data_IF_383570055893
#
_entry.id   IF_383570055893
#
_cell.length_a   1.000
_cell.length_b   1.000
_cell.length_c   1.000
_cell.angle_alpha   90.00
_cell.angle_beta   90.00
_cell.angle_gamma   90.00
#
_symmetry.space_group_name_H-M   'P 1'
#
loop_
_entity.id
_entity.type
_entity.pdbx_description
1 polymer ?
#
# COMPACT_ATOMS: atom_id res chain seq x y z
N UNK A 1 34.50 7.40 62.33
CA UNK A 1 34.10 6.25 61.23
C UNK A 1 34.86 6.86 59.94
N UNK A 2 35.94 5.27 59.85
CA UNK A 2 36.99 5.22 58.91
C UNK A 2 36.55 4.65 57.79
N UNK A 3 35.81 5.11 56.99
CA UNK A 3 35.61 3.81 55.58
C UNK A 3 36.04 2.80 54.95
N UNK A 4 36.00 1.58 55.47
CA UNK A 4 37.14 0.62 54.43
C UNK A 4 37.13 0.58 53.28
N UNK A 5 38.06 1.09 52.44
CA UNK A 5 37.80 1.19 51.21
C UNK A 5 37.71 -0.34 50.50
N UNK A 6 36.40 -0.84 49.62
CA UNK A 6 36.54 -2.41 49.46
C UNK A 6 37.57 -2.69 48.53
N UNK A 7 38.48 -4.05 48.73
CA UNK A 7 39.39 -4.46 48.49
C UNK A 7 39.63 -3.92 46.93
N UNK A 8 40.75 -4.10 46.06
CA UNK A 8 41.04 -4.09 45.01
C UNK A 8 40.77 -4.93 44.38
N UNK A 9 40.18 -6.12 44.36
CA UNK A 9 39.55 -7.04 43.58
C UNK A 9 38.06 -6.85 43.23
N UNK A 10 37.05 -6.65 44.47
CA UNK A 10 35.87 -5.93 44.05
C UNK A 10 36.00 -4.59 43.32
N UNK A 11 36.69 -3.45 43.00
CA UNK A 11 36.75 -2.68 42.15
C UNK A 11 36.94 -3.04 40.55
N UNK A 12 38.04 -4.49 40.43
CA UNK A 12 37.90 -4.68 39.08
C UNK A 12 36.71 -5.49 38.45
N UNK A 13 36.03 -6.30 39.34
CA UNK A 13 34.60 -6.63 39.22
C UNK A 13 33.71 -5.99 38.74
N UNK A 14 33.39 -4.59 39.64
CA UNK A 14 32.90 -3.47 39.35
C UNK A 14 32.82 -2.90 38.25
N UNK A 15 33.89 -2.25 37.91
CA UNK A 15 34.40 -1.74 36.55
C UNK A 15 33.97 -2.79 34.85
N UNK A 16 34.02 -4.36 35.15
CA UNK A 16 33.73 -5.13 34.15
C UNK A 16 32.28 -5.08 34.33
N UNK A 17 31.72 -5.05 35.10
CA UNK A 17 30.01 -5.12 34.63
C UNK A 17 29.73 -3.53 34.95
N UNK A 18 30.18 -2.96 34.75
CA UNK A 18 29.72 -1.70 34.21
C UNK A 18 30.27 -1.19 32.96
N UNK A 19 31.33 -1.89 32.43
CA UNK A 19 31.43 -1.88 31.12
C UNK A 19 30.49 -2.69 30.10
N UNK A 20 30.81 -3.79 30.55
CA UNK A 20 29.45 -4.71 29.91
C UNK A 20 27.80 -4.26 29.73
N UNK A 21 27.74 -3.99 31.09
CA UNK A 21 25.84 -3.07 31.04
C UNK A 21 26.46 -1.79 29.75
N UNK A 22 27.08 -0.87 30.00
CA UNK A 22 27.01 0.13 29.18
C UNK A 22 27.14 -0.39 27.53
N UNK A 23 28.17 -1.49 27.52
CA UNK A 23 28.18 -2.01 25.73
C UNK A 23 26.56 -2.93 25.63
N UNK A 24 26.03 -3.19 26.49
CA UNK A 24 24.23 -4.11 26.37
C UNK A 24 23.97 -2.81 25.81
N UNK A 25 23.53 -1.31 26.98
CA UNK A 25 22.91 -0.56 26.24
C UNK A 25 23.58 0.33 25.42
N UNK A 26 24.56 0.22 24.34
CA UNK A 26 24.87 0.78 23.34
C UNK A 26 24.74 -0.50 21.99
N UNK A 27 24.59 -1.44 22.06
CA UNK A 27 24.17 -2.49 21.33
C UNK A 27 22.94 -2.79 21.25
N UNK A 28 22.07 -2.73 22.85
CA UNK A 28 20.26 -3.46 22.22
C UNK A 28 19.84 -2.36 21.28
N UNK A 29 19.84 -0.50 20.87
CA UNK A 29 19.44 -0.26 20.18
C UNK A 29 19.46 -0.46 18.74
N UNK A 30 21.01 -1.07 18.50
CA UNK A 30 21.16 -1.50 16.94
C UNK A 30 20.89 -2.98 17.10
N UNK A 31 20.46 -4.16 18.09
CA UNK A 31 20.11 -5.68 18.15
C UNK A 31 18.22 -5.23 17.85
N UNK A 32 17.44 -4.14 18.52
CA UNK A 32 16.28 -3.79 17.98
C UNK A 32 16.04 -3.45 16.52
N UNK A 33 16.98 -2.94 15.57
CA UNK A 33 16.95 -1.92 14.61
C UNK A 33 17.14 -3.45 13.78
N UNK A 34 18.21 -4.16 13.89
CA UNK A 34 18.03 -5.45 13.66
C UNK A 34 16.74 -6.71 13.43
N UNK A 35 16.58 -6.54 14.25
CA UNK A 35 15.08 -7.27 15.14
C UNK A 35 13.84 -6.94 14.17
N UNK A 36 13.99 -5.63 13.70
CA UNK A 36 12.79 -4.91 12.81
C UNK A 36 12.96 -5.42 11.55
N UNK A 37 12.61 -6.39 10.73
CA UNK A 37 12.40 -7.12 9.90
C UNK A 37 11.45 -5.90 8.89
N UNK A 38 12.03 -5.03 8.12
CA UNK A 38 10.65 -4.19 7.62
C UNK A 38 9.48 -5.30 7.28
N UNK A 39 8.43 -4.75 7.14
CA UNK A 39 7.35 -5.67 6.60
C UNK A 39 7.35 -5.28 5.02
N UNK A 40 7.73 -6.52 4.28
CA UNK A 40 7.86 -6.35 3.26
C UNK A 40 6.75 -6.70 2.07
N UNK A 41 5.65 -7.08 3.05
CA UNK A 41 4.34 -6.85 2.18
C UNK A 41 3.46 -5.85 2.37
N UNK A 42 3.65 -4.98 3.02
CA UNK A 42 2.95 -3.44 3.04
C UNK A 42 4.28 -2.56 2.59
N UNK A 43 5.32 -2.75 2.74
CA UNK A 43 6.76 -1.89 1.56
C UNK A 43 6.19 -1.93 0.33
N UNK A 44 5.68 -2.90 -0.39
CA UNK A 44 5.13 -2.63 -1.66
C UNK A 44 3.55 -1.79 -1.57
N UNK A 45 3.21 -1.70 -0.67
CA UNK A 45 1.72 -0.97 -0.42
C UNK A 45 2.49 0.52 -0.40
N UNK A 46 3.35 0.55 0.43
CA UNK A 46 3.73 2.01 0.36
C UNK A 46 4.42 2.47 -0.99
N UNK A 47 3.79 3.57 -1.36
CA UNK A 47 4.12 4.17 -3.35
C UNK A 47 2.94 3.19 -4.18
N UNK A 48 2.13 2.87 -3.56
CA UNK A 48 1.20 2.09 -4.64
C UNK A 48 0.45 2.89 -5.28
N UNK A 49 0.38 4.36 -4.95
CA UNK A 49 -0.05 5.42 -5.10
C UNK A 49 0.48 5.99 -6.29
N UNK A 50 1.74 6.63 -6.64
CA UNK A 50 2.78 6.60 -7.65
C UNK A 50 2.94 6.06 -8.62
N UNK A 51 1.45 5.34 -9.00
CA UNK A 51 1.74 4.82 -10.44
C UNK A 51 1.07 5.75 -11.26
N UNK A 52 0.95 6.21 -12.18
CA UNK A 52 0.54 6.81 -13.33
C UNK A 52 -1.44 6.04 -13.57
N UNK A 53 -1.61 5.05 -13.59
CA UNK A 53 -2.38 3.74 -14.25
C UNK A 53 -3.48 3.49 -13.01
N UNK A 54 -2.96 3.90 -11.94
CA UNK A 54 -4.03 3.58 -10.53
C UNK A 54 -5.58 4.05 -10.43
N UNK A 55 -6.53 3.71 -10.47
CA UNK A 55 -7.54 3.34 -9.96
C UNK A 55 -7.73 3.52 -8.34
N UNK A 56 -7.70 4.09 -7.68
CA UNK A 56 -7.74 4.13 -6.15
C UNK A 56 -9.09 4.45 -5.69
N UNK A 57 -9.21 3.18 -4.51
CA UNK A 57 -11.16 3.02 -4.50
C UNK A 57 -11.08 3.29 -2.93
N UNK A 58 -11.58 4.19 -2.22
CA UNK A 58 -11.35 3.94 -0.43
C UNK A 58 -12.99 4.14 -0.02
N UNK A 59 -12.54 2.99 0.89
CA UNK A 59 -13.82 2.29 1.27
C UNK A 59 -14.99 3.30 2.40
N UNK A 60 -14.20 4.16 3.14
CA UNK A 60 -14.65 5.40 3.42
C UNK A 60 -14.34 6.77 2.73
N UNK A 61 -15.57 6.94 1.87
CA UNK A 61 -15.54 8.47 1.52
C UNK A 61 -14.60 9.16 2.06
N UNK A 62 -13.64 9.87 2.00
CA UNK A 62 -12.85 11.28 2.56
C UNK A 62 -13.76 12.29 1.36
N UNK A 63 -13.97 13.37 2.61
CA UNK A 63 -14.83 13.72 1.79
C UNK A 63 -14.25 15.08 0.72
N UNK A 64 -15.32 14.75 -0.41
CA UNK A 64 -14.67 15.30 -1.76
C UNK A 64 -14.25 14.68 -3.17
N UNK A 65 -13.80 13.44 -2.75
CA UNK A 65 -14.02 12.61 -4.20
C UNK A 65 -15.20 12.28 -4.87
N UNK A 66 -16.04 12.47 -5.33
CA UNK A 66 -17.16 12.09 -6.07
C UNK A 66 -16.99 12.09 -7.66
N UNK A 67 -16.00 12.44 -8.20
CA UNK A 67 -15.70 12.15 -9.75
C UNK A 67 -15.39 10.82 -10.25
N UNK A 68 -16.64 10.62 -11.63
CA UNK A 68 -16.39 9.28 -12.42
C UNK A 68 -15.11 8.95 -12.84
N UNK A 69 -14.29 8.17 -12.05
CA UNK A 69 -12.73 7.45 -12.22
C UNK A 69 -12.67 6.81 -13.85
N UNK A 70 -12.05 7.82 -14.55
CA UNK A 70 -11.80 7.61 -15.67
C UNK A 70 -10.09 7.61 -15.88
N UNK A 71 -9.78 6.08 -16.37
CA UNK A 71 -8.18 6.64 -17.08
C UNK A 71 -8.04 6.58 -17.99
N UNK A 72 -6.91 6.58 -18.67
CA UNK A 72 -5.98 6.82 -19.89
C UNK A 72 -4.76 6.14 -20.16
N UNK A 73 -4.83 5.60 -20.83
CA UNK A 73 -3.44 4.22 -20.69
C UNK A 73 -2.91 4.14 -21.92
N UNK A 74 -1.60 3.60 -22.09
CA UNK A 74 -1.50 2.86 -23.88
C UNK A 74 -1.42 1.47 -23.55
N UNK A 75 -1.22 1.00 -24.72
CA UNK A 75 -1.57 -0.67 -25.37
C UNK A 75 -0.26 -1.03 -24.60
N UNK A 76 -0.69 -2.35 -23.45
CA UNK A 76 0.81 -2.95 -22.85
C UNK A 76 0.77 -2.08 -21.39
N UNK A 77 0.24 -1.21 -21.52
CA UNK A 77 0.81 -0.51 -19.67
C UNK A 77 -0.11 -1.33 -18.78
N UNK A 78 0.05 -1.63 -17.70
CA UNK A 78 -1.22 -2.42 -16.59
C UNK A 78 -1.30 -0.79 -16.11
N UNK A 79 -3.15 -1.46 -15.90
CA UNK A 79 -3.94 -0.96 -15.02
C UNK A 79 -4.29 -1.42 -13.76
N UNK A 80 -4.21 -1.07 -12.59
CA UNK A 80 -4.14 -1.48 -11.36
C UNK A 80 -5.61 -0.42 -10.40
N UNK A 81 -6.00 -1.45 -9.90
CA UNK A 81 -7.16 -1.06 -8.56
C UNK A 81 -6.68 -0.78 -7.51
N UNK A 82 -6.46 -0.13 -6.64
CA UNK A 82 -6.51 0.33 -5.19
C UNK A 82 -7.64 -0.11 -4.44
N UNK A 83 -7.68 -0.81 -3.44
CA UNK A 83 -8.72 -0.34 -2.26
C UNK A 83 -8.24 -0.07 -1.23
N UNK A 84 -8.67 0.79 -0.18
CA UNK A 84 -7.95 0.87 1.26
C UNK A 84 -9.21 0.90 2.08
N UNK A 85 -9.18 0.70 3.45
CA UNK A 85 -9.90 0.35 4.76
C UNK A 85 -9.34 0.62 5.88
N UNK A 86 -9.65 1.71 6.35
CA UNK A 86 -9.34 2.59 8.00
C UNK A 86 -10.66 2.56 8.57
N UNK A 87 -9.88 1.82 10.03
CA UNK A 87 -10.42 2.14 11.44
C UNK A 87 -9.87 2.60 12.31
N UNK A 88 -10.48 3.21 13.40
CA UNK A 88 -9.27 2.97 14.62
C UNK A 88 -8.65 1.54 15.21
N UNK A 89 -9.88 0.60 14.97
CA UNK A 89 -9.79 -0.44 15.77
C UNK A 89 -9.42 -1.73 15.11
N UNK A 90 -8.36 -2.21 15.28
CA UNK A 90 -7.96 -3.12 14.65
C UNK A 90 -9.06 -4.17 14.29
N UNK A 91 -10.00 -4.95 15.38
CA UNK A 91 -10.95 -6.03 15.35
C UNK A 91 -11.79 -5.60 14.35
N UNK A 92 -12.46 -4.62 14.22
CA UNK A 92 -13.08 -4.03 13.61
C UNK A 92 -12.94 -4.30 11.80
N UNK A 93 -11.38 -3.63 11.60
CA UNK A 93 -11.14 -4.30 10.24
C UNK A 93 -10.59 -5.50 9.91
N UNK A 94 -10.26 -6.51 10.69
CA UNK A 94 -10.52 -8.09 10.83
C UNK A 94 -11.56 -8.39 10.39
N UNK A 95 -12.80 -7.79 10.94
CA UNK A 95 -14.34 -8.39 11.25
C UNK A 95 -14.97 -8.27 9.97
N UNK A 96 -14.48 -6.64 9.33
CA UNK A 96 -14.94 -6.26 7.82
C UNK A 96 -14.20 -7.37 6.85
N UNK A 97 -13.03 -7.48 6.85
CA UNK A 97 -12.23 -8.38 6.29
C UNK A 97 -12.81 -10.35 6.12
N UNK A 98 -13.15 -10.19 7.41
CA UNK A 98 -13.83 -11.51 7.88
C UNK A 98 -15.02 -12.35 6.93
N UNK A 99 -14.68 -12.89 6.01
CA UNK A 99 -16.40 -13.19 5.42
C UNK A 99 -16.72 -11.88 4.28
N UNK A 100 -15.83 -11.02 3.81
CA UNK A 100 -16.54 -10.13 2.95
C UNK A 100 -15.57 -11.04 1.50
N UNK A 101 -16.41 -9.96 0.83
CA UNK A 101 -16.36 -10.41 -0.90
C UNK A 101 -15.94 -9.68 -1.30
N UNK A 102 -14.19 -9.16 -1.87
CA UNK A 102 -14.55 -8.43 -3.61
C UNK A 102 -14.78 -9.22 -4.39
N UNK A 103 -15.16 -8.00 -5.33
CA UNK A 103 -15.84 -8.19 -6.98
C UNK A 103 -15.36 -7.15 -7.81
N UNK A 104 -14.17 -7.51 -8.55
CA UNK A 104 -14.04 -6.53 -9.77
C UNK A 104 -14.74 -7.13 -10.94
N UNK A 105 -15.03 -6.55 -11.82
CA UNK A 105 -15.87 -6.66 -13.39
C UNK A 105 -15.27 -5.89 -14.12
N UNK A 106 -14.96 -5.97 -15.42
CA UNK A 106 -14.20 -5.63 -16.62
C UNK A 106 -14.83 -5.93 -17.89
N UNK A 107 -15.64 -4.81 -18.46
CA UNK A 107 -16.25 -5.86 -19.23
C UNK A 107 -17.60 -6.46 -19.26
N UNK A 108 -18.21 -6.44 -18.02
CA UNK A 108 -19.58 -7.79 -17.66
C UNK A 108 -18.39 -8.91 -17.27
N UNK A 109 -17.30 -8.87 -16.78
CA UNK A 109 -16.28 -10.43 -16.79
C UNK A 109 -15.54 -10.21 -15.60
N UNK A 110 -15.97 -11.08 -14.50
CA UNK A 110 -15.26 -10.90 -13.27
C UNK A 110 -13.55 -11.24 -13.46
N UNK A 111 -12.81 -10.22 -13.23
CA UNK A 111 -11.77 -10.43 -13.25
C UNK A 111 -10.74 -11.20 -12.01
N UNK A 112 -10.99 -12.53 -12.16
CA UNK A 112 -10.82 -13.05 -10.84
C UNK A 112 -8.73 -13.09 -10.92
N UNK A 113 -8.24 -13.24 -9.46
CA UNK A 113 -6.80 -13.73 -9.70
C UNK A 113 -6.34 -14.26 -11.01
N UNK A 114 -6.71 -14.79 -11.75
CA UNK A 114 -6.43 -15.82 -12.63
C UNK A 114 -5.81 -14.91 -13.81
N UNK A 115 -6.55 -13.67 -13.81
CA UNK A 115 -6.46 -13.04 -15.06
C UNK A 115 -5.72 -11.98 -14.74
N UNK A 116 -5.32 -11.45 -13.86
CA UNK A 116 -4.17 -10.16 -12.83
C UNK A 116 -3.36 -11.17 -11.86
N UNK A 117 -2.97 -10.21 -11.30
CA UNK A 117 -2.26 -10.34 -9.62
C UNK A 117 -3.48 -9.62 -9.02
N UNK A 118 -3.48 -10.45 -8.07
CA UNK A 118 -4.48 -9.60 -6.79
C UNK A 118 -4.14 -9.87 -5.32
N UNK A 119 -3.65 -9.05 -4.73
CA UNK A 119 -3.32 -9.35 -3.26
C UNK A 119 -3.91 -8.63 -2.12
N UNK A 120 -4.01 -9.05 -0.69
CA UNK A 120 -4.34 -8.28 0.25
C UNK A 120 -2.95 -7.63 1.00
N UNK A 121 -2.60 -6.60 1.41
CA UNK A 121 -1.91 -6.50 2.42
C UNK A 121 -2.55 -6.87 3.86
N UNK A 122 -1.55 -6.95 4.73
CA UNK A 122 -1.83 -6.99 5.75
C UNK A 122 -1.73 -5.63 6.41
N UNK A 123 -2.81 -5.82 7.79
CA UNK A 123 -3.42 -4.91 8.80
C UNK A 123 -1.80 -4.13 9.19
N UNK A 124 -2.00 -2.95 8.58
CA UNK A 124 -0.68 -2.34 9.56
C UNK A 124 -1.36 -1.17 10.18
N UNK A 125 -0.63 -0.91 11.38
CA UNK A 125 -1.38 0.08 12.25
C UNK A 125 -0.80 1.65 11.99
N UNK A 126 -0.97 2.48 11.58
CA UNK A 126 0.33 3.91 11.12
C UNK A 126 -0.01 5.10 12.18
N UNK A 127 0.98 4.84 13.41
CA UNK A 127 1.17 5.67 14.86
C UNK A 127 0.67 7.12 14.42
N UNK A 128 1.62 7.99 13.66
CA UNK A 128 1.09 9.00 12.93
C UNK A 128 0.37 8.87 11.70
N UNK A 129 -0.80 10.26 11.81
CA UNK A 129 -1.62 9.91 10.49
C UNK A 129 0.01 9.49 9.09
N UNK A 130 -0.60 9.42 7.53
CA UNK A 130 0.55 8.97 6.43
C UNK A 130 0.27 9.56 5.57
N UNK A 131 0.83 11.01 5.83
CA UNK A 131 0.58 11.78 4.49
C UNK A 131 1.68 11.58 3.38
N UNK A 132 1.45 11.17 2.42
CA UNK A 132 2.19 10.25 1.15
C UNK A 132 3.15 10.69 0.35
N UNK A 133 2.09 12.10 -0.45
CA UNK A 133 2.37 12.52 -1.26
C UNK A 133 2.95 13.99 -0.50
N UNK A 134 2.86 14.08 0.63
CA UNK A 134 3.95 15.25 1.33
C UNK A 134 3.28 16.82 1.47
N UNK A 135 2.24 16.54 1.06
CA UNK A 135 1.78 18.01 1.23
C UNK A 135 0.66 18.37 2.70
N UNK A 136 0.57 17.39 3.35
CA UNK A 136 0.09 17.48 4.94
C UNK A 136 -1.16 16.83 4.98
N UNK A 137 -1.19 16.21 6.16
CA UNK A 137 -2.09 15.63 6.56
C UNK A 137 -3.61 16.36 6.70
N UNK A 138 -4.04 15.74 6.38
CA UNK A 138 -6.06 15.94 5.84
C UNK A 138 -5.84 17.09 5.20
N UNK A 139 -5.41 17.28 4.03
CA UNK A 139 -5.49 19.03 3.17
C UNK A 139 -7.15 18.23 2.10
N UNK A 140 -7.25 17.07 2.60
CA UNK A 140 -8.31 16.19 1.79
C UNK A 140 -8.86 16.57 0.38
N UNK A 141 -7.58 16.00 -0.30
CA UNK A 141 -8.01 15.83 -1.75
C UNK A 141 -7.61 14.23 -2.06
N UNK A 142 -7.30 13.53 -0.81
CA UNK A 142 -7.35 11.87 -1.09
C UNK A 142 -6.70 11.23 -2.04
N UNK A 143 -5.70 11.47 -2.70
CA UNK A 143 -4.69 11.18 -3.56
C UNK A 143 -4.03 10.21 -3.52
N UNK A 144 -3.55 9.82 -1.87
CA UNK A 144 -2.56 8.57 -1.79
C UNK A 144 -3.19 7.59 -1.05
N UNK A 145 -2.23 6.39 -0.26
CA UNK A 145 -2.20 5.22 0.94
C UNK A 145 -1.56 6.49 1.60
N UNK A 146 -2.55 6.90 2.38
CA UNK A 146 -2.21 8.39 3.47
C UNK A 146 -2.82 8.96 4.38
N UNK A 147 -3.67 9.50 3.39
CA UNK A 147 -4.15 10.83 4.41
C UNK A 147 -4.92 10.30 5.36
N UNK A 148 -5.74 8.87 5.89
CA UNK A 148 -5.64 8.47 6.95
C UNK A 148 -4.93 9.22 8.65
N UNK A 149 -6.19 9.39 8.97
CA UNK A 149 -5.73 9.41 10.80
C UNK A 149 -4.81 8.20 11.52
N UNK A 150 -4.22 8.17 12.76
CA UNK A 150 -3.89 7.27 13.43
C UNK A 150 -4.77 6.53 13.42
N UNK A 151 -4.27 4.89 13.00
CA UNK A 151 -5.48 3.89 13.33
C UNK A 151 -4.78 2.54 12.44
N UNK A 152 -5.70 1.70 11.55
CA UNK A 152 -5.22 0.39 11.47
C UNK A 152 -5.73 0.45 9.65
N UNK A 153 -5.04 0.54 8.64
CA UNK A 153 -5.26 -0.03 7.63
C UNK A 153 -5.28 -1.37 6.89
N UNK A 154 -6.22 -1.92 6.11
CA UNK A 154 -5.68 -2.91 5.05
C UNK A 154 -5.68 -1.96 3.50
N UNK A 155 -5.28 -2.74 2.93
CA UNK A 155 -5.47 -2.61 1.69
C UNK A 155 -5.36 -3.58 0.34
N UNK A 156 -6.12 -3.80 -0.40
CA UNK A 156 -6.27 -4.66 -1.66
C UNK A 156 -5.86 -3.81 -2.84
N UNK A 157 -5.06 -4.46 -3.49
CA UNK A 157 -4.58 -4.03 -4.99
C UNK A 157 -4.70 -5.58 -5.86
N UNK A 158 -5.05 -4.80 -7.05
CA UNK A 158 -5.41 -5.81 -8.30
C UNK A 158 -4.62 -5.15 -9.74
N UNK A 159 -3.84 -5.91 -10.36
CA UNK A 159 -3.18 -5.05 -11.23
C UNK A 159 -3.14 -6.14 -12.77
N UNK A 160 -3.59 -5.41 -13.89
CA UNK A 160 -3.77 -6.58 -14.99
C UNK A 160 -3.49 -5.43 -16.10
N UNK A 161 -3.39 -5.94 -17.19
CA UNK A 161 -3.04 -5.56 -18.80
C UNK A 161 -4.49 -5.76 -19.44
N UNK A 162 -5.04 -4.39 -20.09
CA UNK A 162 -6.05 -4.43 -21.02
C UNK A 162 -5.77 -4.42 -22.52
N UNK A 163 -6.62 -5.19 -23.10
CA UNK A 163 -6.66 -4.76 -24.70
C UNK A 163 -6.82 -3.27 -25.10
N UNK A 164 -6.02 -2.49 -26.42
CA UNK A 164 -6.74 -1.52 -27.02
C UNK A 164 -8.34 -1.70 -27.09
N UNK A 165 -8.72 0.07 -26.84
CA UNK A 165 -10.36 -0.27 -26.43
C UNK A 165 -10.91 0.57 -25.66
N UNK A 166 -12.35 0.79 -25.20
CA UNK A 166 -12.88 1.67 -23.66
C UNK A 166 -13.29 0.41 -23.05
N UNK A 167 -12.91 0.00 -22.31
CA UNK A 167 -13.69 -0.62 -20.89
C UNK A 167 -14.67 -0.04 -20.19
N UNK A 168 -15.26 -0.71 -19.93
CA UNK A 168 -16.23 -0.48 -18.27
C UNK A 168 -15.75 -1.22 -17.03
N UNK A 169 -15.41 -0.53 -16.25
CA UNK A 169 -15.37 -1.56 -14.79
C UNK A 169 -16.13 -1.29 -13.79
N UNK A 170 -16.58 -2.35 -13.17
CA UNK A 170 -17.59 -1.96 -12.06
C UNK A 170 -16.76 -2.81 -10.59
N UNK A 171 -16.65 -2.16 -9.16
CA UNK A 171 -16.19 -3.02 -8.31
C UNK A 171 -16.96 -2.90 -7.23
N UNK A 172 -16.97 -4.02 -6.46
CA UNK A 172 -18.14 -4.54 -5.25
C UNK A 172 -17.20 -5.07 -4.51
N UNK A 173 -17.81 -4.11 -3.43
CA UNK A 173 -17.38 -4.86 -2.10
C UNK A 173 -19.08 -5.24 -1.14
N UNK A 174 -18.71 -6.82 -0.67
CA UNK A 174 -19.99 -7.47 0.53
C UNK A 174 -19.21 -7.93 1.27
N UNK A 175 -19.80 -7.37 2.17
CA UNK A 175 -19.77 -7.49 3.52
C UNK A 175 -20.38 -9.04 3.62
N UNK A 176 -19.88 -9.57 4.78
CA UNK A 176 -20.35 -11.02 5.21
C UNK A 176 -21.63 -11.68 5.19
N UNK A 177 -22.42 -10.32 5.38
CA UNK A 177 -23.93 -10.29 5.55
C UNK A 177 -24.30 -10.74 4.06
N UNK A 178 -24.08 -10.31 2.82
CA UNK A 178 -24.20 -10.40 1.78
C UNK A 178 -24.34 -9.11 1.70
N UNK A 179 -24.55 -7.87 1.93
CA UNK A 179 -25.02 -6.48 1.55
C UNK A 179 -23.68 -5.92 0.93
N UNK A 180 -23.98 -5.26 -0.02
CA UNK A 180 -23.23 -4.18 -1.21
C UNK A 180 -22.88 -3.03 0.17
N UNK A 181 -22.03 -2.98 0.55
CA UNK A 181 -21.39 -1.71 1.38
C UNK A 181 -20.83 -0.86 0.69
N UNK A 182 -20.46 -0.96 -0.60
CA UNK A 182 -19.18 0.06 -1.66
C UNK A 182 -19.21 -0.80 -3.16
N UNK A 183 -19.79 0.13 -4.19
CA UNK A 183 -19.70 0.39 -5.19
C UNK A 183 -19.39 1.10 -5.91
N UNK A 184 -18.57 1.23 -6.82
CA UNK A 184 -17.76 2.20 -7.91
C UNK A 184 -17.70 1.67 -8.56
N UNK A 185 -17.37 2.29 -10.17
CA UNK A 185 -17.39 2.25 -11.53
C UNK A 185 -16.77 3.80 -12.19
N UNK A 186 -16.19 2.91 -13.48
CA UNK A 186 -15.75 3.92 -14.84
C UNK A 186 -15.40 3.05 -15.96
N UNK A 187 -14.43 3.99 -16.43
CA UNK A 187 -14.30 4.16 -17.63
C UNK A 187 -12.66 3.88 -17.93
N UNK A 188 -11.91 3.11 -18.68
CA UNK A 188 -10.33 3.09 -19.04
C UNK A 188 -10.06 2.55 -20.21
N UNK A 189 -9.77 4.18 -20.69
CA UNK A 189 -9.58 4.34 -22.23
C UNK A 189 -7.73 3.97 -22.54
N UNK A 190 -7.87 2.29 -23.04
CA UNK A 190 -6.29 1.93 -23.88
C UNK A 190 -6.33 2.52 -24.89
N UNK A 191 -5.15 3.33 -25.02
CA UNK A 191 -4.79 3.96 -26.44
C UNK A 191 -3.84 3.21 -26.96
N UNK A 192 -3.77 3.10 -28.43
CA UNK A 192 -2.68 2.16 -29.15
C UNK A 192 -1.73 2.54 -29.18
N UNK A 193 -0.43 1.44 -28.84
CA UNK A 193 0.94 1.90 -28.78
C UNK A 193 1.63 2.76 -30.07
N UNK A 194 1.34 3.52 -29.96
CA UNK A 194 2.41 4.29 -31.07
C UNK A 194 3.98 4.14 -31.31
N UNK A 195 4.87 3.49 -30.31
CA UNK A 195 5.72 3.25 -29.98
C UNK A 195 6.31 1.72 -30.57
N UNK A 196 5.16 0.94 -30.90
CA UNK A 196 5.42 -0.33 -31.43
C UNK A 196 5.68 -0.21 -33.12
N UNK A 197 4.72 0.68 -33.45
CA UNK A 197 4.84 1.38 -35.39
C UNK A 197 6.38 1.60 -35.42
N UNK A 198 7.22 1.89 -34.61
CA UNK A 198 8.63 1.83 -34.82
C UNK A 198 8.98 0.73 -35.78
N UNK A 199 8.25 0.25 -36.73
CA UNK A 199 8.73 -1.02 -37.50
C UNK A 199 9.25 -0.71 -39.18
N UNK A 200 10.36 -0.10 -39.09
CA UNK A 200 11.17 0.34 -40.23
C UNK A 200 10.29 0.83 -41.03
N UNK A 201 10.65 1.89 -41.63
CA UNK A 201 10.40 2.41 -43.22
C UNK A 201 11.11 1.00 -44.26
N UNK A 202 10.53 0.40 -44.83
CA UNK A 202 10.73 -0.13 -45.64
C UNK A 202 11.73 -0.08 -47.02
N UNK A 203 11.73 1.40 -47.54
CA UNK A 203 12.71 2.08 -48.14
C UNK A 203 13.81 2.76 -47.75
N UNK A 204 13.38 3.38 -46.13
CA UNK A 204 14.67 4.24 -45.93
C UNK A 204 15.77 3.44 -45.03
N UNK A 205 15.52 2.61 -44.09
CA UNK A 205 15.85 1.70 -43.39
C UNK A 205 15.91 2.40 -41.44
N UNK A 206 15.97 3.50 -41.50
CA UNK A 206 16.05 4.47 -40.19
C UNK A 206 15.31 4.20 -39.24
N UNK A 207 16.00 4.08 -37.61
CA UNK A 207 15.20 4.03 -36.80
C UNK A 207 15.97 5.57 -36.16
N UNK A 208 14.50 5.78 -35.60
CA UNK A 208 14.82 6.98 -34.30
C UNK A 208 15.07 6.66 -32.98
#
# INVERSE_FOLDING_TARGET
MKGTDPPAFQRKLFLRFLMVALLLILVAPFLLSLTKTPDRAFDEFEFFDRKENLIHIFSEEIFGMQEERNAIIQEGEAITWGWEWYDENKEKVEDILDGSEISLEVDGRKILPEDGRGCWSEIKFFQDGFDHDGDGFGDGDADGIGDVPRGFVAAFRFTTVLSKGVHMWVFQFTDRTGLVVLRDSGTITVLENWRTEARRCKECGYRR
#
